data_IF_970276556150
#
_entry.id   IF_970276556150
#
_cell.length_a   1.000
_cell.length_b   1.000
_cell.length_c   1.000
_cell.angle_alpha   90.00
_cell.angle_beta   90.00
_cell.angle_gamma   90.00
#
_symmetry.space_group_name_H-M   'P 1'
#
loop_
_entity.id
_entity.type
_entity.pdbx_description
1 polymer ?
#
# COMPACT_ATOMS: atom_id res chain seq x y z
N UNK A 1 -35.24 26.47 0.31
CA UNK A 1 -34.07 26.13 0.49
C UNK A 1 -33.10 26.31 -0.58
N UNK A 2 -32.48 27.04 -0.97
CA UNK A 2 -31.83 26.90 -2.65
C UNK A 2 -30.66 25.91 -2.17
N UNK A 3 -31.22 24.65 -3.36
CA UNK A 3 -29.85 23.85 -3.09
C UNK A 3 -28.58 24.55 -3.10
N UNK A 4 -27.65 24.36 -2.09
CA UNK A 4 -26.36 24.87 -2.39
C UNK A 4 -25.42 24.18 -3.15
N UNK A 5 -24.86 24.50 -4.41
CA UNK A 5 -24.52 23.39 -5.45
C UNK A 5 -23.02 23.18 -4.60
N UNK A 6 -22.88 21.95 -5.01
CA UNK A 6 -21.57 21.20 -3.99
C UNK A 6 -20.03 21.90 -4.59
N UNK A 7 -19.09 22.30 -3.55
CA UNK A 7 -18.18 23.24 -4.49
C UNK A 7 -17.28 21.91 -4.86
N UNK A 8 -16.57 22.60 -6.13
CA UNK A 8 -15.48 21.66 -6.52
C UNK A 8 -14.50 21.70 -5.35
N UNK A 9 -14.27 20.50 -4.76
CA UNK A 9 -13.40 20.55 -3.67
C UNK A 9 -13.43 21.33 -2.75
N UNK A 10 -12.32 21.03 -1.50
CA UNK A 10 -12.75 21.57 -0.19
C UNK A 10 -11.68 20.74 0.73
N UNK A 11 -11.41 21.42 2.04
CA UNK A 11 -10.92 20.61 2.86
C UNK A 11 -11.46 20.33 4.10
N UNK A 12 -11.69 19.38 4.55
CA UNK A 12 -12.59 18.39 5.63
C UNK A 12 -12.13 17.37 6.73
N UNK A 13 -12.48 18.17 8.04
CA UNK A 13 -12.02 17.84 8.89
C UNK A 13 -12.73 17.55 9.80
N UNK A 14 -14.46 16.99 9.84
CA UNK A 14 -15.70 16.75 10.15
C UNK A 14 -15.31 15.64 10.71
N UNK A 15 -15.71 14.74 11.77
CA UNK A 15 -15.22 13.34 12.23
C UNK A 15 -15.93 12.22 10.51
N UNK A 16 -17.00 12.79 10.43
CA UNK A 16 -17.58 12.06 8.91
C UNK A 16 -18.44 13.21 8.20
N UNK A 17 -18.47 12.96 7.08
CA UNK A 17 -18.86 13.71 6.10
C UNK A 17 -19.61 12.90 4.26
N UNK A 18 -20.00 13.78 3.61
CA UNK A 18 -20.53 13.80 2.49
C UNK A 18 -19.94 14.84 1.30
N UNK A 19 -19.05 13.61 0.05
CA UNK A 19 -18.55 14.11 -0.38
C UNK A 19 -19.37 14.22 -1.84
N UNK A 20 -19.84 15.15 -2.19
CA UNK A 20 -20.64 15.17 -3.97
C UNK A 20 -19.98 15.57 -5.13
N UNK A 21 -20.13 15.04 -6.22
CA UNK A 21 -19.69 15.69 -7.34
C UNK A 21 -20.59 16.77 -7.45
N UNK A 22 -19.86 18.08 -8.27
CA UNK A 22 -19.87 18.92 -8.93
C UNK A 22 -21.62 19.37 -9.17
N UNK A 23 -22.55 19.87 -8.69
CA UNK A 23 -23.93 19.61 -9.87
C UNK A 23 -24.73 18.87 -9.16
N UNK A 24 -24.71 17.51 -7.95
CA UNK A 24 -25.66 16.94 -7.89
C UNK A 24 -26.48 17.56 -7.42
N UNK A 25 -27.74 16.53 -7.13
CA UNK A 25 -27.74 14.83 -8.35
C UNK A 25 -28.13 15.47 -9.52
N UNK A 26 -27.87 16.58 -9.82
CA UNK A 26 -27.32 16.60 -11.49
C UNK A 26 -26.22 16.20 -12.28
N UNK A 27 -26.16 16.26 -13.37
CA UNK A 27 -25.24 15.81 -13.97
C UNK A 27 -23.86 16.82 -13.72
N UNK A 28 -22.50 16.51 -13.50
CA UNK A 28 -21.59 17.20 -13.18
C UNK A 28 -21.17 18.20 -14.68
N UNK A 29 -20.18 18.58 -14.40
CA UNK A 29 -19.75 19.72 -15.76
C UNK A 29 -18.52 18.84 -16.22
N UNK A 30 -18.25 19.82 -17.18
CA UNK A 30 -17.23 18.69 -18.04
C UNK A 30 -15.61 19.93 -17.83
N UNK A 31 -14.93 19.17 -17.82
CA UNK A 31 -13.59 20.18 -17.66
C UNK A 31 -13.11 20.40 -16.60
N UNK A 32 -13.33 19.65 -15.33
CA UNK A 32 -13.46 20.23 -13.87
C UNK A 32 -12.18 19.35 -13.30
N UNK A 33 -11.52 20.04 -12.71
CA UNK A 33 -10.58 19.66 -11.86
C UNK A 33 -10.47 19.55 -10.37
N UNK A 34 -10.98 18.64 -9.46
CA UNK A 34 -11.93 19.23 -8.36
C UNK A 34 -10.87 18.10 -7.40
N UNK A 35 -10.36 19.13 -6.36
CA UNK A 35 -9.90 18.16 -5.31
C UNK A 35 -10.47 18.50 -3.87
N UNK A 36 -10.57 17.47 -3.36
CA UNK A 36 -10.83 17.17 -1.74
C UNK A 36 -9.74 16.64 -1.08
N UNK A 37 -9.30 17.19 0.15
CA UNK A 37 -8.69 16.81 1.45
C UNK A 37 -9.57 16.44 2.48
N UNK A 38 -9.32 15.46 2.97
CA UNK A 38 -9.90 14.66 4.30
C UNK A 38 -8.87 14.60 5.03
N UNK A 39 -8.65 15.50 6.63
CA UNK A 39 -7.86 15.47 7.69
C UNK A 39 -8.48 14.72 8.96
N UNK A 40 -8.04 13.73 9.44
CA UNK A 40 -8.32 13.08 10.77
C UNK A 40 -7.37 13.34 11.64
N UNK A 41 -7.58 13.30 12.77
CA UNK A 41 -6.52 13.09 13.94
C UNK A 41 -5.41 12.42 14.28
N UNK A 42 -4.31 12.57 13.88
CA UNK A 42 -2.96 11.78 14.17
C UNK A 42 -3.33 10.46 15.02
N UNK A 43 -3.14 9.22 14.30
CA UNK A 43 -3.49 7.67 14.63
C UNK A 43 -4.75 7.53 14.20
N UNK A 44 -5.69 8.13 13.99
CA UNK A 44 -6.98 7.48 13.14
C UNK A 44 -6.42 7.22 11.73
N UNK A 45 -7.79 6.10 11.40
CA UNK A 45 -7.66 6.22 9.77
C UNK A 45 -9.32 6.42 9.19
N UNK A 46 -9.11 6.43 8.17
CA UNK A 46 -10.45 7.46 7.70
C UNK A 46 -10.88 6.25 6.17
N UNK A 47 -12.06 6.03 6.25
CA UNK A 47 -12.92 5.08 5.84
C UNK A 47 -14.06 5.87 4.51
N UNK A 48 -13.35 4.98 3.39
CA UNK A 48 -14.17 6.01 2.18
C UNK A 48 -15.54 5.26 1.53
N UNK A 49 -16.44 5.08 1.82
CA UNK A 49 -17.80 4.48 0.93
C UNK A 49 -18.22 5.11 0.14
N UNK A 50 -18.58 4.09 -0.83
CA UNK A 50 -19.62 4.77 -2.24
C UNK A 50 -20.85 4.29 -2.29
N UNK A 51 -21.56 5.61 -2.04
CA UNK A 51 -23.18 5.71 -2.00
C UNK A 51 -23.77 5.55 -3.62
N UNK A 52 -22.96 5.68 -4.47
CA UNK A 52 -23.57 6.28 -6.20
C UNK A 52 -22.03 6.61 -6.55
N UNK A 53 -22.01 6.02 -7.61
CA UNK A 53 -20.85 5.87 -9.09
C UNK A 53 -21.21 6.11 -10.42
N UNK A 54 -21.11 6.99 -11.15
CA UNK A 54 -21.66 6.85 -12.82
C UNK A 54 -20.52 8.07 -13.17
N UNK A 55 -19.34 7.95 -13.31
CA UNK A 55 -18.69 8.70 -14.75
C UNK A 55 -18.81 8.68 -15.57
N UNK A 56 -17.93 8.83 -16.91
CA UNK A 56 -18.04 8.39 -18.14
C UNK A 56 -16.38 7.64 -17.83
N UNK A 57 -17.07 6.52 -18.81
CA UNK A 57 -15.96 5.58 -18.62
C UNK A 57 -14.81 5.51 -19.61
N UNK A 58 -13.35 5.68 -18.91
CA UNK A 58 -11.84 6.07 -19.48
C UNK A 58 -11.83 7.52 -20.10
N UNK A 59 -12.63 8.31 -19.62
CA UNK A 59 -12.30 9.77 -19.70
C UNK A 59 -12.33 10.78 -18.35
N UNK A 60 -13.50 9.99 -17.68
CA UNK A 60 -13.77 10.73 -16.58
C UNK A 60 -12.84 9.89 -15.04
N UNK A 61 -12.31 10.52 -14.50
CA UNK A 61 -11.71 9.77 -13.32
C UNK A 61 -11.81 10.51 -12.09
N UNK A 62 -12.09 9.54 -11.01
CA UNK A 62 -11.61 10.13 -9.57
C UNK A 62 -11.00 8.89 -9.12
N UNK A 63 -9.77 9.79 -8.67
CA UNK A 63 -7.88 8.75 -8.42
C UNK A 63 -8.70 9.21 -6.92
N UNK A 64 -7.99 8.63 -5.90
CA UNK A 64 -8.46 8.30 -4.69
C UNK A 64 -6.80 8.11 -3.93
N UNK A 65 -6.33 9.31 -2.81
CA UNK A 65 -4.47 8.38 -2.40
C UNK A 65 -4.75 8.73 -0.85
N UNK A 66 -3.61 8.13 -0.60
CA UNK A 66 -3.24 7.77 0.93
C UNK A 66 -2.33 8.80 1.76
N UNK A 67 -2.91 9.95 1.57
CA UNK A 67 -2.53 11.23 2.22
C UNK A 67 -2.93 12.31 1.71
N UNK A 68 -2.01 13.39 2.09
CA UNK A 68 -2.60 14.76 1.57
C UNK A 68 -2.29 15.14 0.47
N UNK A 69 -2.30 14.90 -0.74
CA UNK A 69 -1.72 15.32 -2.34
C UNK A 69 -1.52 14.27 -3.35
N UNK A 70 -1.94 14.35 -4.47
CA UNK A 70 -1.37 13.72 -5.80
C UNK A 70 0.07 12.62 -5.76
N UNK A 71 0.92 12.89 -4.71
CA UNK A 71 2.51 12.41 -4.52
C UNK A 71 2.17 11.66 -3.82
N UNK A 72 1.09 11.60 -2.64
CA UNK A 72 0.51 10.17 -2.29
C UNK A 72 0.52 8.82 -2.68
N UNK A 73 0.82 7.64 -2.22
CA UNK A 73 0.39 6.48 -2.55
C UNK A 73 -1.65 6.55 -3.27
N UNK A 74 -1.26 5.99 -4.57
CA UNK A 74 -2.39 5.82 -5.26
C UNK A 74 -3.43 4.59 -4.51
N UNK A 75 -4.58 4.46 -3.95
CA UNK A 75 -5.19 3.57 -3.50
C UNK A 75 -6.33 2.92 -4.16
N UNK A 76 -7.09 4.04 -5.47
CA UNK A 76 -7.74 3.53 -6.34
C UNK A 76 -8.16 4.64 -7.60
N UNK A 77 -8.16 4.40 -8.75
CA UNK A 77 -8.44 5.46 -9.66
C UNK A 77 -9.78 4.36 -10.29
N UNK A 78 -11.00 5.75 -10.60
CA UNK A 78 -12.21 5.13 -10.57
C UNK A 78 -13.22 5.78 -12.12
N UNK A 79 -13.50 4.75 -12.77
CA UNK A 79 -14.08 5.64 -13.93
C UNK A 79 -15.51 4.54 -13.96
N UNK A 80 -16.38 4.95 -15.29
CA UNK A 80 -17.80 4.71 -15.31
C UNK A 80 -18.80 4.14 -14.67
N UNK A 81 -19.58 3.10 -14.45
CA UNK A 81 -20.29 3.01 -13.64
C UNK A 81 -20.36 1.76 -12.61
N UNK A 82 -19.47 1.09 -12.80
CA UNK A 82 -19.04 0.51 -11.05
C UNK A 82 -19.27 1.31 -10.05
N UNK A 83 -20.27 0.97 -9.09
CA UNK A 83 -19.84 1.22 -7.89
C UNK A 83 -18.68 0.74 -6.95
N UNK A 84 -17.70 1.35 -6.83
CA UNK A 84 -16.32 1.03 -5.86
C UNK A 84 -16.26 0.31 -4.58
N UNK A 85 -15.58 -0.39 -4.22
CA UNK A 85 -15.55 -1.08 -2.96
C UNK A 85 -15.27 -0.08 -2.11
N UNK A 86 -15.30 -0.39 -0.57
CA UNK A 86 -15.33 0.82 0.24
C UNK A 86 -13.37 0.54 0.51
N UNK A 87 -12.75 1.64 1.20
CA UNK A 87 -11.45 1.21 1.40
C UNK A 87 -11.00 2.00 2.63
N UNK A 88 -9.82 1.84 3.23
CA UNK A 88 -9.23 2.33 4.30
C UNK A 88 -7.70 3.40 3.56
N UNK A 89 -7.87 4.89 4.51
CA UNK A 89 -6.42 5.07 4.34
C UNK A 89 -5.17 4.30 5.64
N UNK A 90 -4.18 4.07 5.31
CA UNK A 90 -3.56 3.36 6.41
C UNK A 90 -2.69 5.21 6.86
N UNK A 91 -2.68 6.24 6.68
CA UNK A 91 -2.84 7.57 7.17
C UNK A 91 -3.80 8.34 7.24
N UNK A 92 -3.46 9.02 8.37
CA UNK A 92 -4.25 10.27 8.54
C UNK A 92 -5.58 11.80 7.82
N UNK A 93 -4.94 11.12 6.19
CA UNK A 93 -5.63 11.84 5.06
C UNK A 93 -5.46 10.98 4.33
N UNK A 94 -6.35 11.48 3.34
CA UNK A 94 -6.87 11.28 2.52
C UNK A 94 -6.81 12.32 1.00
N UNK A 95 -6.42 12.18 -0.19
CA UNK A 95 -6.84 13.13 -1.19
C UNK A 95 -7.50 12.49 -1.99
N UNK A 96 -8.54 13.28 -2.77
CA UNK A 96 -9.65 12.90 -3.70
C UNK A 96 -9.37 13.72 -4.98
N UNK A 97 -9.08 13.34 -6.25
CA UNK A 97 -8.71 14.16 -7.30
C UNK A 97 -9.84 13.46 -8.40
N UNK A 98 -10.86 14.44 -8.52
CA UNK A 98 -11.65 13.94 -10.03
C UNK A 98 -11.52 15.13 -10.78
N UNK A 99 -10.78 14.71 -12.28
CA UNK A 99 -10.98 15.28 -13.07
C UNK A 99 -11.74 14.62 -14.68
N UNK A 100 -12.33 15.87 -15.58
CA UNK A 100 -12.88 15.74 -16.41
C UNK A 100 -12.64 15.90 -17.51
N UNK A 101 -13.36 15.13 -19.26
CA UNK A 101 -12.99 15.60 -20.23
C UNK A 101 -13.63 17.25 -20.64
N UNK A 102 -13.61 17.28 -21.81
CA UNK A 102 -14.34 18.32 -22.36
C UNK A 102 -15.95 17.95 -23.09
N UNK A 103 -16.25 16.76 -22.44
CA UNK A 103 -17.34 16.37 -23.40
C UNK A 103 -18.05 15.72 -22.12
N UNK A 104 -19.65 14.98 -22.45
CA UNK A 104 -19.78 14.41 -21.68
C UNK A 104 -20.03 13.85 -20.12
N UNK A 105 -20.70 14.49 -19.66
CA UNK A 105 -21.09 14.28 -18.26
C UNK A 105 -22.26 13.37 -17.67
N UNK A 106 -21.93 12.64 -16.38
CA UNK A 106 -22.80 12.10 -15.84
C UNK A 106 -23.82 12.09 -14.88
N UNK A 107 -24.57 11.54 -14.01
CA UNK A 107 -24.56 11.66 -12.13
C UNK A 107 -23.43 11.96 -11.03
N UNK A 108 -22.53 11.59 -11.76
CA UNK A 108 -21.41 11.45 -10.71
C UNK A 108 -21.33 10.53 -9.66
N UNK A 109 -20.98 10.92 -8.62
CA UNK A 109 -20.89 10.15 -7.06
C UNK A 109 -21.31 11.14 -5.95
N UNK A 110 -21.62 10.17 -5.34
CA UNK A 110 -21.47 10.13 -3.70
C UNK A 110 -20.88 9.55 -2.88
N UNK A 111 -20.38 10.04 -2.06
CA UNK A 111 -18.81 9.33 -0.91
C UNK A 111 -19.28 10.00 0.28
N UNK A 112 -19.18 8.93 1.38
CA UNK A 112 -19.13 9.15 3.27
C UNK A 112 -18.03 8.67 3.24
N UNK A 113 -17.46 9.71 4.06
CA UNK A 113 -15.89 9.79 4.61
C UNK A 113 -16.30 9.44 6.46
N UNK A 114 -15.88 8.35 6.93
CA UNK A 114 -16.20 8.77 8.55
C UNK A 114 -14.42 8.36 8.82
N UNK A 115 -14.31 8.88 10.11
CA UNK A 115 -13.17 8.83 10.98
C UNK A 115 -13.30 7.79 11.28
N UNK A 116 -12.39 6.63 11.23
CA UNK A 116 -12.55 4.86 12.04
C UNK A 116 -11.66 5.32 13.45
N UNK A 117 -12.62 5.35 14.73
CA UNK A 117 -12.21 5.89 16.21
C UNK A 117 -12.24 5.00 16.71
N UNK A 118 -13.08 3.52 16.58
CA UNK A 118 -13.51 2.58 17.54
C UNK A 118 -12.54 1.02 17.08
N UNK A 119 -11.68 1.21 16.22
CA UNK A 119 -11.01 -0.17 15.32
C UNK A 119 -9.53 0.41 14.74
N UNK A 120 -8.84 -0.59 15.06
CA UNK A 120 -7.44 -0.87 14.45
C UNK A 120 -7.99 -1.21 13.01
N UNK A 121 -6.94 -0.84 11.93
CA UNK A 121 -7.00 -1.20 10.46
C UNK A 121 -6.83 -2.66 10.42
N UNK A 122 -7.64 -3.15 9.02
CA UNK A 122 -7.70 -4.76 9.29
C UNK A 122 -5.56 -5.21 8.85
N UNK A 123 -5.09 -5.95 9.79
CA UNK A 123 -3.62 -6.29 9.53
C UNK A 123 -3.57 -6.77 8.43
N UNK A 124 -4.25 -7.68 7.65
CA UNK A 124 -4.25 -8.41 6.47
C UNK A 124 -4.05 -9.85 7.36
N UNK A 125 -3.45 -10.68 6.16
CA UNK A 125 -3.75 -12.45 6.48
C UNK A 125 -2.11 -12.43 5.96
N UNK A 126 -0.94 -13.27 6.77
CA UNK A 126 0.45 -13.38 6.52
C UNK A 126 0.11 -14.56 5.05
N UNK A 127 1.37 -14.19 4.14
CA UNK A 127 1.12 -15.08 2.79
C UNK A 127 1.89 -16.97 3.48
N UNK A 128 0.92 -17.99 2.94
CA UNK A 128 1.13 -19.00 3.46
C UNK A 128 0.58 -18.97 5.13
N UNK A 129 -0.54 -18.57 5.74
CA UNK A 129 -1.06 -18.19 6.78
C UNK A 129 -2.42 -18.05 6.74
N UNK A 130 -2.81 -18.08 7.75
CA UNK A 130 -4.64 -17.86 8.03
C UNK A 130 -4.54 -16.94 9.57
N UNK A 131 -5.24 -16.35 9.53
CA UNK A 131 -6.10 -15.79 10.45
C UNK A 131 -7.24 -16.19 11.34
N UNK A 132 -6.88 -15.84 12.62
CA UNK A 132 -8.20 -16.06 13.65
C UNK A 132 -8.87 -14.89 14.00
N UNK A 133 -9.94 -14.57 14.43
CA UNK A 133 -10.69 -13.59 14.34
C UNK A 133 -10.88 -12.45 13.26
N UNK A 134 -11.63 -11.77 13.34
CA UNK A 134 -12.52 -10.82 12.61
C UNK A 134 -13.14 -9.34 13.06
N UNK A 135 -12.86 -9.41 14.45
CA UNK A 135 -13.39 -8.26 14.98
C UNK A 135 -11.82 -7.29 15.52
N UNK A 136 -12.12 -5.96 14.93
CA UNK A 136 -10.98 -5.53 15.00
C UNK A 136 -10.73 -4.01 16.06
N UNK A 137 -11.91 -4.60 16.95
CA UNK A 137 -12.60 -3.31 18.00
C UNK A 137 -11.61 -3.10 18.97
N UNK A 138 -11.34 -1.94 19.32
CA UNK A 138 -10.17 -1.32 20.19
C UNK A 138 -10.29 -2.38 21.72
N UNK A 139 -9.08 -2.95 21.84
CA UNK A 139 -9.53 -4.17 23.04
C UNK A 139 -9.69 -5.66 22.46
N UNK A 140 -9.64 -5.85 21.17
CA UNK A 140 -9.84 -7.22 20.70
C UNK A 140 -8.40 -7.71 20.05
N UNK A 141 -8.59 -9.42 19.84
CA UNK A 141 -7.19 -9.74 19.25
C UNK A 141 -7.24 -10.56 18.34
N UNK A 142 -6.46 -10.48 16.98
CA UNK A 142 -6.17 -10.99 16.39
C UNK A 142 -5.21 -12.32 16.54
N UNK A 143 -5.28 -13.86 16.11
CA UNK A 143 -4.03 -14.35 16.16
C UNK A 143 -3.91 -15.01 14.51
N UNK A 144 -2.46 -16.00 14.48
CA UNK A 144 -2.58 -16.69 12.98
C UNK A 144 -1.97 -17.87 13.40
N UNK A 145 -1.64 -18.25 12.12
CA UNK A 145 -1.12 -19.81 11.98
C UNK A 145 -0.55 -19.81 10.79
N UNK A 146 0.52 -20.87 10.56
CA UNK A 146 0.81 -21.03 8.94
C UNK A 146 0.72 -21.95 8.76
N UNK A 147 0.66 -22.18 7.51
CA UNK A 147 0.40 -23.58 6.44
C UNK A 147 0.94 -24.66 7.01
N UNK A 148 0.93 -25.50 6.82
CA UNK A 148 1.98 -27.35 7.11
C UNK A 148 3.96 -26.68 6.31
N UNK A 149 5.05 -26.82 7.14
CA UNK A 149 5.99 -26.87 6.51
C UNK A 149 6.48 -25.36 6.92
N UNK A 150 5.90 -24.33 7.27
CA UNK A 150 6.26 -22.71 7.71
C UNK A 150 5.89 -22.55 9.37
N UNK A 151 6.49 -21.82 10.03
CA UNK A 151 6.59 -21.21 11.22
C UNK A 151 6.33 -19.83 11.26
N UNK A 152 5.53 -19.28 12.38
CA UNK A 152 5.48 -17.84 12.31
C UNK A 152 6.44 -16.79 12.53
N UNK A 153 7.02 -15.82 12.94
CA UNK A 153 8.00 -14.92 12.97
C UNK A 153 8.02 -14.52 14.96
N UNK A 154 6.57 -14.68 15.24
CA UNK A 154 6.16 -14.60 16.94
C UNK A 154 4.94 -15.28 16.17
N UNK A 155 4.36 -15.93 17.73
CA UNK A 155 3.89 -16.15 17.86
C UNK A 155 2.52 -15.79 19.28
N UNK A 156 2.62 -14.09 19.34
CA UNK A 156 2.06 -13.60 20.20
C UNK A 156 0.84 -12.93 19.28
N UNK A 157 -0.54 -12.91 20.15
CA UNK A 157 -1.56 -12.23 19.25
C UNK A 157 -1.41 -11.04 19.16
N UNK A 158 -1.99 -10.12 17.97
CA UNK A 158 -2.06 -9.13 17.66
C UNK A 158 -3.00 -8.63 18.40
N UNK A 159 -3.07 -7.59 19.20
CA UNK A 159 -4.30 -6.63 20.15
C UNK A 159 -4.65 -5.16 19.83
N UNK A 160 -5.31 -4.95 19.14
CA UNK A 160 -5.87 -4.01 19.21
C UNK A 160 -6.00 -2.91 20.00
N UNK A 161 -4.63 -1.96 19.63
CA UNK A 161 -4.51 -0.89 21.13
C UNK A 161 -5.70 0.31 21.29
N UNK A 162 -5.92 1.34 22.30
CA UNK A 162 -6.54 2.52 22.29
C UNK A 162 -6.01 3.33 21.37
N UNK A 163 -4.91 3.45 20.71
CA UNK A 163 -4.19 4.18 20.21
C UNK A 163 -4.72 3.73 18.48
N UNK A 164 -5.11 3.08 17.94
CA UNK A 164 -5.61 2.21 16.41
C UNK A 164 -4.50 1.56 15.78
N UNK A 165 -3.89 1.51 16.86
CA UNK A 165 -2.46 0.32 16.32
C UNK A 165 -2.71 -1.34 16.95
N UNK A 166 -1.92 -1.97 16.15
CA UNK A 166 -2.20 -3.25 16.46
C UNK A 166 -0.42 -3.35 17.58
N UNK A 167 -0.61 -4.03 18.69
CA UNK A 167 0.43 -4.16 19.20
C UNK A 167 1.97 -4.10 18.52
N UNK A 168 2.05 -5.39 17.63
CA UNK A 168 2.67 -5.29 16.65
C UNK A 168 2.67 -5.60 15.33
N UNK A 169 3.31 -5.49 14.20
CA UNK A 169 3.11 -6.16 13.19
C UNK A 169 2.97 -7.02 12.95
N UNK A 170 1.89 -7.51 11.98
CA UNK A 170 1.39 -8.75 11.09
C UNK A 170 2.78 -9.76 10.72
N UNK A 171 2.44 -11.01 11.38
CA UNK A 171 3.64 -11.68 11.44
C UNK A 171 4.11 -12.35 10.30
N UNK A 172 5.47 -12.95 9.96
CA UNK A 172 5.38 -13.44 8.71
C UNK A 172 5.51 -14.99 8.91
N UNK A 173 5.02 -15.92 7.84
CA UNK A 173 5.53 -17.47 7.61
C UNK A 173 6.77 -18.04 7.16
N UNK A 174 7.25 -18.07 8.05
CA UNK A 174 9.09 -18.92 7.16
C UNK A 174 9.07 -20.43 7.39
N UNK A 175 9.60 -20.72 6.05
CA UNK A 175 9.59 -22.33 6.16
C UNK A 175 10.74 -22.37 6.68
N UNK A 176 9.81 -23.79 7.61
CA UNK A 176 11.15 -24.40 8.38
C UNK A 176 12.39 -25.77 7.56
N UNK A 177 13.16 -25.08 7.30
CA UNK A 177 14.08 -25.08 7.02
C UNK A 177 15.20 -24.85 8.29
N UNK A 178 16.38 -25.45 8.53
CA UNK A 178 17.69 -24.73 8.74
C UNK A 178 17.89 -23.81 7.89
N UNK A 179 17.91 -22.29 7.85
CA UNK A 179 17.82 -21.46 6.75
C UNK A 179 19.36 -21.10 6.38
N UNK A 180 19.52 -22.27 5.42
CA UNK A 180 20.63 -22.11 4.70
C UNK A 180 20.70 -21.58 3.52
N UNK A 181 19.33 -21.24 3.45
CA UNK A 181 18.65 -19.99 2.27
C UNK A 181 17.73 -19.16 2.21
N UNK A 182 17.40 -18.14 2.45
CA UNK A 182 15.69 -17.88 2.37
C UNK A 182 15.86 -16.70 1.52
N UNK A 183 14.55 -16.07 1.53
CA UNK A 183 14.13 -14.40 0.55
C UNK A 183 13.81 -13.48 1.25
N UNK A 184 14.16 -12.48 1.23
CA UNK A 184 13.77 -11.11 1.87
C UNK A 184 13.00 -10.55 0.66
N UNK A 185 11.41 -10.51 0.95
CA UNK A 185 10.45 -9.75 0.63
C UNK A 185 10.15 -8.68 0.74
N UNK A 186 9.49 -7.24 0.06
CA UNK A 186 9.26 -5.93 0.55
C UNK A 186 8.28 -5.77 1.23
N UNK A 187 8.05 -4.96 2.24
CA UNK A 187 6.85 -5.32 3.00
C UNK A 187 5.41 -5.12 1.54
N UNK A 188 4.47 -5.92 2.64
CA UNK A 188 2.92 -5.97 1.78
C UNK A 188 3.84 -7.06 -0.38
N UNK A 189 4.54 -7.24 -0.12
CA UNK A 189 4.45 -7.85 -1.40
C UNK A 189 3.47 -9.11 -1.38
N UNK A 190 3.14 -9.40 -2.79
CA UNK A 190 2.66 -9.39 -4.25
C UNK A 190 2.45 -7.87 -4.28
N UNK A 191 1.57 -7.52 -3.25
CA UNK A 191 1.09 -5.66 -3.64
C UNK A 191 2.40 -4.85 -3.81
N UNK A 192 2.08 -3.80 -4.04
CA UNK A 192 2.39 -2.29 -3.94
C UNK A 192 3.23 -1.90 -2.46
N UNK A 193 3.86 -1.59 -2.12
CA UNK A 193 4.79 -1.14 -0.54
C UNK A 193 4.91 0.36 -0.72
N UNK A 194 4.12 0.63 0.30
CA UNK A 194 4.32 2.42 0.44
C UNK A 194 5.53 2.70 0.69
N UNK A 195 5.49 3.93 -0.04
CA UNK A 195 6.95 5.36 -0.09
C UNK A 195 6.70 5.31 1.29
N UNK A 196 8.37 5.37 1.18
CA UNK A 196 8.46 6.35 3.07
C UNK A 196 9.03 4.97 4.33
N UNK A 197 9.18 3.68 3.63
CA UNK A 197 9.25 2.85 4.51
C UNK A 197 11.46 2.95 4.86
N UNK A 198 11.71 3.17 6.29
CA UNK A 198 13.05 2.27 6.70
C UNK A 198 13.59 0.96 6.82
N UNK A 199 13.05 0.15 6.12
CA UNK A 199 13.26 -1.25 6.13
C UNK A 199 14.40 -1.30 6.39
N UNK A 200 15.17 -2.36 8.18
CA UNK A 200 16.01 -2.88 8.27
C UNK A 200 16.15 -4.40 8.29
N UNK A 201 16.79 -4.89 7.42
CA UNK A 201 16.84 -6.59 7.50
C UNK A 201 18.36 -7.31 8.24
N UNK A 202 18.02 -7.95 9.24
CA UNK A 202 19.31 -8.32 9.89
C UNK A 202 19.40 -9.68 9.76
N UNK A 203 20.26 -10.38 9.17
CA UNK A 203 20.35 -11.70 9.26
C UNK A 203 21.35 -12.38 9.69
N UNK A 204 21.09 -13.00 10.60
CA UNK A 204 22.27 -13.27 12.03
C UNK A 204 22.76 -14.90 10.96
N UNK A 205 24.29 -14.92 11.39
CA UNK A 205 24.67 -16.21 10.60
C UNK A 205 25.59 -17.03 11.57
N UNK A 206 25.63 -18.40 12.40
CA UNK A 206 26.56 -18.91 12.76
C UNK A 206 27.74 -18.61 12.02
N UNK A 207 29.19 -18.49 12.80
CA UNK A 207 30.41 -18.26 12.65
C UNK A 207 30.65 -19.21 11.69
N UNK A 208 31.45 -18.84 10.46
CA UNK A 208 32.35 -19.98 9.60
C UNK A 208 31.51 -20.13 8.47
N UNK A 209 30.44 -20.01 8.21
CA UNK A 209 29.67 -20.31 6.82
C UNK A 209 29.63 -18.83 6.08
N UNK A 210 30.34 -18.80 4.59
CA UNK A 210 30.14 -17.80 3.83
C UNK A 210 28.79 -17.10 2.71
N UNK A 211 28.79 -16.17 2.89
CA UNK A 211 27.26 -15.22 2.27
C UNK A 211 27.43 -15.57 0.98
N UNK A 212 26.01 -15.69 0.39
CA UNK A 212 25.60 -15.74 -1.07
C UNK A 212 24.46 -15.03 -1.31
N UNK A 213 24.23 -14.02 -1.48
CA UNK A 213 22.88 -13.10 -2.47
C UNK A 213 22.75 -13.35 -3.53
N UNK A 214 21.63 -13.88 -4.18
CA UNK A 214 21.16 -13.71 -5.61
C UNK A 214 20.03 -12.62 -6.23
N UNK A 215 19.72 -11.51 -6.84
CA UNK A 215 18.86 -11.16 -7.25
C UNK A 215 18.51 -11.87 -8.42
N UNK A 216 16.92 -11.95 -8.56
CA UNK A 216 16.14 -12.48 -9.22
C UNK A 216 15.10 -11.40 -10.13
N UNK A 217 15.35 -11.16 -11.02
CA UNK A 217 14.20 -10.37 -12.13
C UNK A 217 12.75 -10.42 -12.22
N UNK A 218 12.00 -9.54 -12.07
CA UNK A 218 10.38 -10.06 -12.55
C UNK A 218 10.67 -9.85 -13.99
N UNK A 219 9.37 -11.28 -14.34
CA UNK A 219 9.51 -11.09 -16.02
C UNK A 219 9.02 -9.63 -16.81
N UNK A 220 8.55 -8.99 -16.06
CA UNK A 220 8.00 -7.60 -16.79
C UNK A 220 8.80 -6.31 -16.85
N UNK A 221 9.96 -6.67 -16.76
CA UNK A 221 10.62 -5.12 -17.10
C UNK A 221 12.59 -5.67 -17.31
N UNK A 222 12.60 -5.50 -18.62
CA UNK A 222 13.92 -5.62 -19.23
C UNK A 222 14.97 -4.74 -18.83
N UNK A 223 16.05 -4.42 -17.83
CA UNK A 223 17.04 -4.17 -17.93
C UNK A 223 17.88 -4.07 -16.37
N UNK A 224 19.27 -4.60 -16.38
CA UNK A 224 20.04 -4.54 -15.30
C UNK A 224 21.13 -3.72 -15.23
N UNK A 225 20.92 -2.89 -13.81
CA UNK A 225 22.48 -2.45 -13.74
C UNK A 225 22.11 -2.25 -11.86
N UNK A 226 23.19 -2.51 -11.44
CA UNK A 226 23.68 -2.38 -9.74
C UNK A 226 25.43 -2.36 -10.14
N UNK A 227 26.21 -1.38 -9.36
CA UNK A 227 27.54 -1.03 -9.57
C UNK A 227 28.33 -1.35 -7.96
N UNK A 228 28.95 -2.33 -7.03
CA UNK A 228 29.10 -1.64 -5.93
C UNK A 228 30.67 -1.15 -5.84
N UNK A 229 31.23 -0.24 -5.65
CA UNK A 229 32.05 0.07 -4.32
C UNK A 229 32.53 -0.06 -3.30
N UNK A 230 33.33 -0.70 -2.94
CA UNK A 230 34.24 -0.61 -2.22
C UNK A 230 33.84 -1.68 -0.63
N UNK A 231 35.21 -2.01 0.07
CA UNK A 231 35.03 -3.00 1.37
C UNK A 231 34.18 -2.15 2.79
N UNK A 232 33.48 -3.14 3.31
CA UNK A 232 32.32 -3.34 4.45
C UNK A 232 32.76 -2.52 5.73
N UNK A 233 32.24 -1.81 6.00
CA UNK A 233 31.50 -1.39 7.48
C UNK A 233 30.27 -0.46 7.82
N UNK A 234 29.31 -1.11 8.06
CA UNK A 234 27.59 0.08 7.98
C UNK A 234 27.59 0.82 7.21
N UNK A 235 26.83 0.69 5.88
CA UNK A 235 26.00 1.56 5.07
C UNK A 235 24.79 1.83 5.09
N UNK A 236 23.91 2.94 5.00
CA UNK A 236 22.70 2.74 4.57
C UNK A 236 22.66 3.14 2.96
N UNK A 237 21.09 2.69 2.40
CA UNK A 237 20.74 2.60 0.87
C UNK A 237 19.99 3.65 0.59
N UNK A 238 20.69 4.96 -0.34
CA UNK A 238 19.30 5.30 -0.36
C UNK A 238 19.28 5.34 -2.25
N UNK A 239 17.96 4.58 -2.63
CA UNK A 239 17.31 3.75 -4.07
C UNK A 239 16.44 5.13 -4.57
N UNK A 240 16.70 5.52 -5.77
CA UNK A 240 15.54 5.74 -6.60
C UNK A 240 14.18 5.88 -7.23
N UNK A 241 13.09 6.08 -7.03
CA UNK A 241 11.95 5.61 -6.83
C UNK A 241 11.63 4.62 -8.33
N UNK A 242 11.18 2.65 -7.75
CA UNK A 242 10.70 1.87 -8.73
C UNK A 242 10.99 0.70 -7.69
N UNK A 243 10.74 -0.57 -8.28
CA UNK A 243 10.87 -1.94 -7.19
C UNK A 243 12.57 -1.91 -7.63
N UNK A 244 13.20 -2.47 -6.34
CA UNK A 244 14.16 -2.93 -6.99
C UNK A 244 14.70 -3.88 -6.05
N UNK A 245 15.31 -5.15 -6.69
CA UNK A 245 16.45 -6.12 -6.24
C UNK A 245 17.88 -6.14 -6.06
N UNK A 246 18.08 -6.04 -4.72
CA UNK A 246 19.37 -5.75 -4.60
C UNK A 246 20.74 -7.17 -4.56
N UNK A 247 21.41 -7.37 -5.02
CA UNK A 247 22.84 -8.30 -5.03
C UNK A 247 23.80 -7.65 -5.24
N UNK A 248 24.64 -8.54 -4.63
CA UNK A 248 26.66 -7.95 -4.49
C UNK A 248 27.18 -9.19 -5.62
N UNK A 249 28.22 -8.66 -6.34
CA UNK A 249 28.92 -10.00 -6.29
C UNK A 249 30.61 -9.47 -6.47
N UNK A 250 31.36 -10.20 -5.84
CA UNK A 250 32.89 -10.42 -6.02
C UNK A 250 33.76 -10.57 -7.26
N UNK A 251 34.70 -10.17 -6.89
CA UNK A 251 35.11 -10.20 -8.69
C UNK A 251 36.74 -10.88 -7.97
N UNK A 252 37.31 -12.15 -8.49
CA UNK A 252 38.01 -12.35 -8.19
C UNK A 252 39.17 -12.11 -9.15
N UNK A 253 40.62 -11.96 -9.29
CA UNK A 253 41.85 -11.82 -10.15
C UNK A 253 41.60 -13.35 -10.92
N UNK A 254 41.30 -13.29 -12.47
CA UNK A 254 41.94 -14.10 -13.39
C UNK A 254 41.21 -14.35 -13.85
N UNK A 255 41.19 -13.55 -15.58
CA UNK A 255 41.20 -15.14 -16.77
C UNK A 255 39.85 -15.32 -17.25
N UNK A 256 39.42 -14.75 -18.24
CA UNK A 256 38.45 -15.51 -19.55
C UNK A 256 37.35 -15.42 -19.46
N UNK A 257 36.40 -15.14 -20.50
CA UNK A 257 35.28 -15.25 -20.85
C UNK A 257 34.96 -16.81 -21.69
N UNK A 258 33.77 -16.88 -21.67
CA UNK A 258 32.88 -17.27 -22.51
C UNK A 258 31.42 -17.91 -22.67
N UNK A 259 30.62 -17.47 -22.52
CA UNK A 259 29.35 -18.06 -23.24
C UNK A 259 29.01 -19.04 -23.44
N UNK A 260 27.85 -19.48 -23.02
CA UNK A 260 26.47 -20.64 -23.68
C UNK A 260 25.18 -20.05 -23.09
N UNK A 261 24.22 -19.56 -24.72
CA UNK A 261 23.19 -20.05 -24.47
C UNK A 261 22.21 -20.89 -24.33
N UNK A 262 20.79 -21.01 -24.24
CA UNK A 262 19.71 -22.08 -24.84
C UNK A 262 19.66 -23.46 -24.37
N UNK A 263 18.81 -24.12 -23.66
CA UNK A 263 17.29 -23.97 -23.91
C UNK A 263 16.10 -23.57 -23.26
#
# INVERSE_FOLDING_TARGET
HPHEVPPCGGHFSSPSGVILSPGWPGYYKDSLNCEWVIEAEPGHSIKITFERFQTELNYDVLEVHDGPNLLSPLLGSYNGTQVPQFLFSSSNFIYLLFTTDNSRSNNGFKIHYEINTYSCLDPGIPVHGTRYGHDFSIGSTVSFSCDPGYRLSHEEPLLCEKNHWWSHPLPNCDGKNELTSGTILSPGYPELYPNSLNCTWTVDVTHGKGKKCNCIPLPLYNTPFCKALGKFRTKRWLLPKGPYNLSVRQETTGGYRQIFKGT
#
